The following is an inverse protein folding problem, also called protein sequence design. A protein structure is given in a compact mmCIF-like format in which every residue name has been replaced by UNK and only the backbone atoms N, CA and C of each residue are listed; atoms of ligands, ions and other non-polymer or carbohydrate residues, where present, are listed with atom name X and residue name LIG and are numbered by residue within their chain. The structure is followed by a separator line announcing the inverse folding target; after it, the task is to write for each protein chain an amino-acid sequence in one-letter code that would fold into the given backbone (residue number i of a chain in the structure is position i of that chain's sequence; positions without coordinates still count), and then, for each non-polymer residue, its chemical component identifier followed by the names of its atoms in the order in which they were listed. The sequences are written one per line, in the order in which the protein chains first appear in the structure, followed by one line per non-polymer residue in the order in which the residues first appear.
data_IF_712906887029
#
_entry.id   IF_712906887029
#
_cell.length_a   1.000
_cell.length_b   1.000
_cell.length_c   1.000
_cell.angle_alpha   90.00
_cell.angle_beta   90.00
_cell.angle_gamma   90.00
#
_symmetry.space_group_name_H-M   'P 1'
#
loop_
_entity.id
_entity.type
_entity.pdbx_description
1 polymer ?
#
# COMPACT_ATOMS: atom_id res chain seq x y z
N UNK A 1 -15.28 -13.88 21.62
CA UNK A 1 -15.65 -13.94 20.16
C UNK A 1 -15.07 -12.04 20.43
N UNK A 2 -13.99 -12.32 19.20
CA UNK A 2 -13.45 -10.72 19.41
C UNK A 2 -14.65 -9.69 18.99
N UNK A 3 -14.58 -8.54 19.31
CA UNK A 3 -16.06 -7.56 18.92
C UNK A 3 -15.67 -7.57 17.64
N UNK A 4 -14.26 -7.11 17.21
CA UNK A 4 -14.21 -7.12 15.58
C UNK A 4 -14.64 -7.65 14.84
N UNK A 5 -15.24 -8.70 14.93
CA UNK A 5 -15.88 -9.87 14.12
C UNK A 5 -17.73 -9.20 13.79
N UNK A 6 -18.32 -8.76 14.76
CA UNK A 6 -19.47 -8.26 14.54
C UNK A 6 -20.07 -7.00 13.17
N UNK A 7 -18.52 -6.46 13.19
CA UNK A 7 -18.17 -5.59 12.10
C UNK A 7 -17.32 -5.72 11.34
N UNK A 8 -16.88 -6.85 10.60
CA UNK A 8 -16.59 -7.50 9.95
C UNK A 8 -17.29 -7.29 8.65
N UNK A 9 -17.28 -6.96 7.74
CA UNK A 9 -18.04 -7.45 6.45
C UNK A 9 -16.95 -8.45 4.83
N UNK A 10 -17.42 -10.13 5.90
CA UNK A 10 -16.57 -11.27 4.48
C UNK A 10 -17.17 -10.66 3.63
N UNK A 11 -16.54 -11.51 2.12
CA UNK A 11 -16.95 -11.41 1.22
C UNK A 11 -16.88 -10.46 0.32
N UNK A 12 -16.29 -9.20 0.75
CA UNK A 12 -15.82 -7.81 0.11
C UNK A 12 -14.16 -8.23 -0.74
N UNK A 13 -14.15 -7.75 -1.78
CA UNK A 13 -13.33 -7.98 -2.78
C UNK A 13 -11.54 -7.87 -2.12
N UNK A 14 -11.07 -8.73 -1.89
CA UNK A 14 -9.50 -8.38 -1.43
C UNK A 14 -8.88 -7.67 -1.97
N UNK A 15 -8.71 -6.23 -1.26
CA UNK A 15 -7.90 -4.94 -1.45
C UNK A 15 -6.50 -5.33 -1.15
N UNK A 16 -5.58 -6.29 -1.78
CA UNK A 16 -4.14 -6.49 -1.57
C UNK A 16 -3.55 -5.64 -2.64
N UNK A 17 -3.44 -5.71 -3.59
CA UNK A 17 -3.13 -4.30 -4.26
C UNK A 17 -2.81 -3.10 -3.24
N UNK A 18 -4.46 -2.66 -2.97
CA UNK A 18 -4.06 -1.49 -2.06
C UNK A 18 -3.69 -1.29 -0.82
N UNK A 19 -3.46 -2.13 -0.11
CA UNK A 19 -2.74 -2.87 1.51
C UNK A 19 -0.95 -2.92 0.91
N UNK A 20 -0.68 -2.74 -0.38
CA UNK A 20 0.93 -3.60 -0.91
C UNK A 20 1.28 -1.76 -1.24
N UNK A 21 0.21 -1.16 -2.14
CA UNK A 21 0.67 0.54 -1.89
C UNK A 21 0.62 1.32 -0.89
N UNK A 22 -0.15 1.20 0.06
CA UNK A 22 -0.14 1.64 1.44
C UNK A 22 0.78 1.56 2.03
N UNK A 23 1.20 0.23 2.12
CA UNK A 23 2.41 -0.34 2.96
C UNK A 23 3.87 -0.02 2.10
N UNK A 24 3.83 -0.19 0.99
CA UNK A 24 5.26 1.11 0.21
C UNK A 24 5.03 2.66 -0.02
N UNK A 25 4.13 3.13 -0.61
CA UNK A 25 4.01 4.73 -0.05
C UNK A 25 3.94 5.08 1.43
N UNK A 26 3.32 4.19 2.40
CA UNK A 26 3.60 4.40 3.45
C UNK A 26 4.92 4.51 4.26
N UNK A 27 5.93 3.67 4.07
CA UNK A 27 7.46 3.89 4.08
C UNK A 27 8.05 4.79 3.86
N UNK A 28 7.79 5.52 2.51
CA UNK A 28 8.51 6.84 1.40
C UNK A 28 7.68 8.17 2.12
N UNK A 29 6.68 7.87 2.60
CA UNK A 29 5.86 9.22 3.76
C UNK A 29 6.66 9.12 5.02
N UNK A 30 6.83 8.13 5.58
CA UNK A 30 7.70 8.20 7.17
C UNK A 30 9.26 8.74 6.48
N UNK A 31 9.94 8.48 5.81
CA UNK A 31 10.93 8.78 5.32
C UNK A 31 10.61 10.31 5.23
N UNK A 32 9.98 10.75 3.94
CA UNK A 32 9.85 12.08 3.64
C UNK A 32 9.35 12.92 5.27
N UNK A 33 8.77 12.44 5.83
CA UNK A 33 8.50 13.45 7.04
C UNK A 33 9.83 13.36 7.99
N UNK A 34 10.70 12.27 8.17
CA UNK A 34 11.80 12.31 8.76
C UNK A 34 12.92 12.97 7.92
N UNK A 35 12.94 14.11 6.95
CA UNK A 35 13.43 14.80 6.45
C UNK A 35 14.27 14.33 5.17
N UNK A 36 13.96 13.06 4.32
CA UNK A 36 14.36 12.72 3.11
C UNK A 36 13.86 12.93 1.95
N UNK A 37 14.22 13.35 1.09
CA UNK A 37 13.92 14.08 -0.62
C UNK A 37 12.72 12.78 -0.82
N UNK A 38 11.47 14.10 -1.28
CA UNK A 38 10.37 13.74 -1.42
C UNK A 38 10.49 12.92 -3.27
N UNK A 39 11.38 13.60 -3.76
CA UNK A 39 11.64 13.69 -5.03
C UNK A 39 12.04 11.94 -5.54
N UNK A 40 13.02 11.69 -5.01
CA UNK A 40 13.79 10.11 -4.34
C UNK A 40 12.92 9.42 -4.16
N UNK A 41 12.44 9.66 -3.00
CA UNK A 41 11.51 8.79 -2.40
C UNK A 41 9.80 8.26 -2.62
N UNK A 42 10.04 9.36 -3.69
CA UNK A 42 8.44 8.67 -4.03
C UNK A 42 8.74 8.02 -5.51
N UNK A 43 10.30 8.34 -6.47
CA UNK A 43 10.24 7.48 -7.26
C UNK A 43 10.63 6.07 -6.79
N UNK A 44 11.21 5.99 -6.14
CA UNK A 44 11.70 4.59 -5.41
C UNK A 44 10.48 4.05 -5.15
N UNK A 45 9.14 4.74 -4.15
CA UNK A 45 7.99 3.75 -3.99
C UNK A 45 7.38 3.32 -5.05
N UNK A 46 7.47 4.30 -6.39
CA UNK A 46 6.70 4.28 -7.49
C UNK A 46 7.20 2.52 -8.44
N UNK A 47 8.52 2.59 -8.48
CA UNK A 47 9.79 1.39 -8.43
C UNK A 47 9.21 0.00 -8.41
N UNK A 48 9.11 0.42 -6.17
CA UNK A 48 8.76 -0.97 -6.04
C UNK A 48 7.63 -1.31 -5.90
N UNK A 49 6.51 -0.43 -6.43
CA UNK A 49 5.18 -0.61 -6.24
C UNK A 49 5.04 -1.58 -8.12
N UNK A 50 5.75 -0.81 -9.26
CA UNK A 50 5.00 -0.84 -10.20
C UNK A 50 5.02 -2.62 -10.83
N UNK A 51 5.91 -3.75 -9.83
CA UNK A 51 5.10 -5.58 -10.50
C UNK A 51 3.83 -5.73 -9.48
N UNK A 52 3.66 -4.99 -8.31
CA UNK A 52 2.17 -5.10 -7.58
C UNK A 52 1.43 -4.62 -9.06
N UNK A 53 1.57 -3.00 -8.87
CA UNK A 53 0.29 -2.43 -9.62
C UNK A 53 0.43 -3.14 -11.26
N UNK A 54 1.23 -3.90 -11.95
CA UNK A 54 1.52 -4.48 -13.28
C UNK A 54 0.63 -5.87 -12.92
N UNK A 55 0.91 -6.47 -12.04
CA UNK A 55 -0.18 -8.22 -11.51
C UNK A 55 -1.80 -7.52 -11.41
N UNK A 56 -2.01 -6.26 -10.72
CA UNK A 56 -3.47 -6.08 -10.39
C UNK A 56 -3.95 -5.68 -11.92
N UNK A 57 -3.56 -5.29 -12.68
CA UNK A 57 -4.17 -4.53 -14.08
C UNK A 57 -3.91 -5.70 -14.90
N UNK A 58 -3.36 -7.15 -14.57
CA UNK A 58 -3.43 -8.21 -15.15
C UNK A 58 -5.08 -9.42 -15.14
N UNK A 59 -5.48 -8.61 -13.55
CA UNK A 59 -6.90 -9.90 -13.50
C UNK A 59 -8.14 -9.01 -13.61
#
# INVERSE_FOLDING_TARGET
MLKSASIAQPGLPIISPVTEFRDVFGVALTNMINGADPATELKKATAEFQPVLDKSEKA
#
